data_IF_677965807542
#
_entry.id   IF_677965807542
#
_cell.length_a   1.000
_cell.length_b   1.000
_cell.length_c   1.000
_cell.angle_alpha   90.00
_cell.angle_beta   90.00
_cell.angle_gamma   90.00
#
_symmetry.space_group_name_H-M   'P 1'
#
loop_
_entity.id
_entity.type
_entity.pdbx_description
1 polymer ?
#
# COMPACT_ATOMS: atom_id res chain seq x y z
N UNK A 1 -23.79 -21.48 35.70
CA UNK A 1 -23.66 -20.46 34.54
C UNK A 1 -22.11 -19.56 34.71
N UNK A 2 -21.12 -20.17 34.62
CA UNK A 2 -19.76 -19.71 35.02
C UNK A 2 -19.26 -18.28 34.34
N UNK A 3 -19.35 -17.33 34.80
CA UNK A 3 -18.58 -16.16 34.46
C UNK A 3 -18.07 -16.07 33.46
N UNK A 4 -16.64 -16.91 33.71
CA UNK A 4 -16.01 -17.03 32.73
C UNK A 4 -16.58 -17.49 31.20
N UNK A 5 -17.42 -18.24 30.92
CA UNK A 5 -18.03 -18.79 29.43
C UNK A 5 -18.47 -17.04 28.94
N UNK A 6 -19.09 -16.39 29.78
CA UNK A 6 -19.47 -15.26 29.16
C UNK A 6 -18.36 -14.16 28.90
N UNK A 7 -17.81 -14.28 29.24
CA UNK A 7 -16.04 -13.56 29.37
C UNK A 7 -15.63 -13.52 28.05
N UNK A 8 -15.31 -14.78 27.78
CA UNK A 8 -14.93 -15.31 26.71
C UNK A 8 -15.93 -15.36 25.61
N UNK A 9 -17.05 -15.52 25.72
CA UNK A 9 -17.99 -14.63 24.18
C UNK A 9 -18.20 -13.62 23.95
N UNK A 10 -17.86 -12.73 25.05
CA UNK A 10 -17.51 -10.81 24.87
C UNK A 10 -16.03 -10.88 24.22
N UNK A 11 -15.22 -11.39 24.71
CA UNK A 11 -13.68 -11.43 23.97
C UNK A 11 -14.03 -11.84 22.24
N UNK A 12 -14.85 -13.01 22.04
CA UNK A 12 -14.82 -13.59 20.61
C UNK A 12 -16.03 -12.71 19.83
N UNK A 13 -17.09 -11.66 20.82
CA UNK A 13 -17.27 -10.81 20.01
C UNK A 13 -17.10 -9.61 20.00
N UNK A 14 -15.88 -8.95 20.62
CA UNK A 14 -15.08 -8.00 20.04
C UNK A 14 -14.26 -7.78 18.14
N UNK A 15 -14.11 -9.20 18.18
CA UNK A 15 -13.32 -9.38 17.00
C UNK A 15 -13.80 -9.67 15.41
N UNK A 16 -15.75 -9.27 15.74
CA UNK A 16 -16.41 -9.15 14.77
C UNK A 16 -17.67 -8.01 14.23
N UNK A 17 -16.73 -6.80 14.59
CA UNK A 17 -17.02 -5.36 13.88
C UNK A 17 -16.00 -5.05 12.88
N UNK A 18 -15.83 -5.93 12.04
CA UNK A 18 -16.08 -4.79 10.48
C UNK A 18 -16.99 -4.25 10.07
N UNK A 19 -17.58 -3.71 10.81
CA UNK A 19 -18.15 -1.89 10.07
C UNK A 19 -18.18 -1.96 8.72
N UNK A 20 -18.81 -2.27 7.95
CA UNK A 20 -18.75 -2.49 6.37
C UNK A 20 -17.84 -0.90 5.67
N UNK A 21 -16.48 -0.68 5.93
CA UNK A 21 -15.85 0.16 5.66
C UNK A 21 -15.80 -0.07 4.07
N UNK A 22 -16.16 0.24 2.89
CA UNK A 22 -15.93 0.06 1.43
C UNK A 22 -14.27 -0.34 1.26
N UNK A 23 -14.04 -1.62 0.69
CA UNK A 23 -12.63 -1.77 0.64
C UNK A 23 -11.67 -1.16 -0.18
N UNK A 24 -10.61 -1.11 0.71
CA UNK A 24 -9.86 0.44 0.70
C UNK A 24 -9.42 0.31 -1.47
N UNK A 25 -9.50 1.15 -1.68
CA UNK A 25 -9.17 1.69 -3.25
C UNK A 25 -6.99 1.42 -3.88
N UNK A 26 -6.05 1.21 -4.12
CA UNK A 26 -5.30 1.10 -4.11
C UNK A 26 -4.80 1.46 -5.40
N UNK A 27 -4.42 2.35 -6.23
CA UNK A 27 -4.15 2.63 -7.51
C UNK A 27 -2.31 2.23 -7.24
N UNK A 28 -1.85 1.63 -8.40
CA UNK A 28 -0.71 1.34 -9.20
C UNK A 28 -0.01 2.05 -10.14
N UNK A 29 0.41 3.72 -9.45
CA UNK A 29 1.05 4.90 -10.52
C UNK A 29 1.97 4.12 -11.56
N UNK A 30 2.54 3.20 -11.06
CA UNK A 30 3.60 2.39 -11.78
C UNK A 30 3.52 1.56 -12.01
N UNK A 31 4.56 0.45 -12.86
CA UNK A 31 4.80 -0.65 -12.88
C UNK A 31 6.01 -1.02 -11.43
N UNK A 32 5.36 -2.16 -11.38
CA UNK A 32 7.03 -2.46 -10.42
C UNK A 32 7.93 -3.72 -11.43
N UNK A 33 9.30 -2.75 -11.55
CA UNK A 33 10.54 -3.62 -12.43
C UNK A 33 9.47 -3.69 -14.08
N UNK A 34 9.13 -2.98 -14.67
CA UNK A 34 8.31 -3.15 -15.69
C UNK A 34 7.14 -3.79 -16.10
N UNK A 35 6.66 -4.69 -14.72
CA UNK A 35 6.08 -5.73 -14.56
C UNK A 35 4.73 -5.05 -14.35
N UNK A 36 3.10 -5.71 -14.68
CA UNK A 36 2.01 -5.19 -13.85
C UNK A 36 2.15 -5.90 -12.30
N UNK A 37 1.76 -4.43 -11.64
CA UNK A 37 1.68 -5.23 -10.11
C UNK A 37 1.04 -6.10 -9.55
N UNK A 38 -0.05 -7.16 -10.16
CA UNK A 38 -0.69 -8.12 -10.51
C UNK A 38 -0.11 -9.43 -10.13
N UNK A 39 1.15 -9.75 -10.31
CA UNK A 39 1.91 -10.66 -10.78
C UNK A 39 2.73 -10.33 -9.24
N UNK A 40 2.91 -9.50 -8.46
CA UNK A 40 3.20 -9.47 -7.19
C UNK A 40 2.31 -10.13 -5.87
N UNK A 41 0.79 -9.48 -6.23
CA UNK A 41 -0.08 -9.47 -5.08
C UNK A 41 -0.50 -10.94 -5.25
N UNK A 42 -0.82 -11.35 -6.76
CA UNK A 42 -1.34 -12.78 -6.80
C UNK A 42 -0.80 -13.69 -6.26
N UNK A 43 0.76 -13.85 -5.99
CA UNK A 43 1.53 -14.98 -5.15
C UNK A 43 1.72 -14.44 -3.37
N UNK A 44 1.07 -13.50 -3.26
CA UNK A 44 1.25 -13.02 -1.75
C UNK A 44 -0.05 -12.45 -1.05
N UNK A 45 -0.97 -13.28 -1.80
CA UNK A 45 -2.31 -12.58 -0.94
C UNK A 45 -3.25 -13.27 -0.36
N UNK A 46 -2.85 -14.95 -0.82
CA UNK A 46 -3.56 -16.31 0.24
C UNK A 46 -3.78 -15.94 1.67
N UNK A 47 -4.85 -16.18 1.85
CA UNK A 47 -5.09 -15.69 3.65
C UNK A 47 -4.81 -14.54 4.30
N UNK A 48 -4.94 -13.50 3.53
CA UNK A 48 -5.30 -11.79 4.07
C UNK A 48 -6.73 -11.65 4.55
N UNK A 49 -6.55 -11.70 5.82
CA UNK A 49 -7.90 -10.91 6.14
C UNK A 49 -8.61 -9.79 5.55
N UNK A 50 -7.88 -9.04 5.27
CA UNK A 50 -7.80 -7.58 4.86
C UNK A 50 -8.38 -7.66 3.14
N UNK A 51 -9.11 -7.36 3.12
CA UNK A 51 -9.83 -7.36 1.61
C UNK A 51 -9.38 -5.24 0.69
N UNK A 52 -8.94 -5.66 -0.02
CA UNK A 52 -8.34 -4.39 -0.87
C UNK A 52 -8.70 -4.56 -2.48
N UNK A 53 -8.95 -3.51 -2.96
CA UNK A 53 -9.22 -3.01 -4.28
C UNK A 53 -8.28 -2.53 -4.75
N UNK A 54 -7.27 -3.38 -5.89
CA UNK A 54 -5.90 -2.81 -6.67
C UNK A 54 -6.36 -2.73 -8.30
N UNK A 55 -6.24 -1.65 -8.31
CA UNK A 55 -5.72 -1.24 -9.49
C UNK A 55 -5.08 -0.65 -10.49
N UNK A 56 -4.04 -0.74 -11.77
CA UNK A 56 -3.68 0.07 -12.28
C UNK A 56 -4.14 1.68 -13.51
N UNK A 57 -5.65 1.76 -13.03
CA UNK A 57 -6.34 2.58 -13.70
C UNK A 57 -6.18 3.88 -13.19
N UNK A 58 -5.77 5.09 -14.12
CA UNK A 58 -4.92 5.89 -13.28
C UNK A 58 -6.35 7.17 -13.02
N UNK A 59 -7.62 6.55 -13.77
CA UNK A 59 -8.53 8.01 -13.58
C UNK A 59 -9.38 7.38 -12.38
N UNK A 60 -8.58 6.55 -11.50
CA UNK A 60 -9.26 6.48 -9.95
C UNK A 60 -8.22 7.23 -9.24
N UNK A 61 -7.49 7.95 -9.78
CA UNK A 61 -6.36 8.15 -9.07
C UNK A 61 -7.37 9.27 -7.70
N UNK A 62 -8.46 10.09 -8.14
CA UNK A 62 -8.54 11.03 -7.08
C UNK A 62 -9.21 9.87 -6.24
N UNK A 63 -9.52 9.01 -6.01
CA UNK A 63 -10.53 7.89 -5.22
C UNK A 63 -9.96 6.91 -4.87
N UNK A 64 -8.97 6.85 -4.93
CA UNK A 64 -7.75 5.66 -3.88
C UNK A 64 -7.66 6.38 -3.02
N UNK A 65 -7.49 5.45 -1.87
CA UNK A 65 -7.22 5.30 -0.67
C UNK A 65 -5.45 5.28 -0.42
N UNK A 66 -4.75 4.68 -1.28
CA UNK A 66 -3.48 4.97 -1.25
C UNK A 66 -2.75 4.45 -2.87
N UNK A 67 -1.78 5.38 -3.34
CA UNK A 67 -0.96 5.49 -4.32
C UNK A 67 -0.09 4.83 -4.26
N UNK A 68 0.62 3.83 -4.98
CA UNK A 68 1.96 3.02 -5.03
C UNK A 68 2.79 3.77 -6.32
N UNK A 69 3.83 3.80 -5.76
CA UNK A 69 5.15 4.66 -6.73
C UNK A 69 6.40 3.66 -6.54
N UNK A 70 6.47 2.89 -7.36
CA UNK A 70 7.83 1.80 -7.44
C UNK A 70 8.63 2.71 -8.45
N UNK A 71 9.78 2.93 -7.57
CA UNK A 71 11.23 4.28 -7.70
C UNK A 71 11.53 3.69 -9.20
N UNK A 72 11.82 3.12 -9.50
CA UNK A 72 12.93 2.27 -10.65
C UNK A 72 11.72 2.77 -12.00
N UNK A 73 10.52 2.44 -11.80
CA UNK A 73 9.70 2.98 -12.74
C UNK A 73 8.77 4.33 -12.56
N UNK A 74 9.10 5.25 -11.64
CA UNK A 74 8.93 6.51 -12.13
C UNK A 74 9.43 7.57 -12.94
N UNK A 75 8.91 8.06 -13.98
CA UNK A 75 8.96 8.90 -14.62
C UNK A 75 8.10 10.18 -15.12
N UNK A 76 6.84 10.52 -14.15
CA UNK A 76 5.97 11.36 -14.13
C UNK A 76 5.27 11.01 -13.09
N UNK A 77 4.64 12.59 -12.30
CA UNK A 77 3.73 12.18 -11.09
C UNK A 77 2.25 12.99 -11.08
N UNK A 78 1.30 12.65 -10.75
CA UNK A 78 0.03 12.60 -10.81
C UNK A 78 -0.20 14.49 -10.45
N UNK A 79 -0.67 14.95 -11.59
CA UNK A 79 -0.99 16.28 -11.42
C UNK A 79 -1.73 16.68 -10.69
N UNK A 80 -2.50 15.82 -9.98
CA UNK A 80 -3.98 16.08 -8.78
C UNK A 80 -3.17 15.28 -7.79
N UNK A 81 -3.82 15.28 -6.77
CA UNK A 81 -3.63 14.50 -5.16
C UNK A 81 -4.84 14.77 -4.38
N UNK A 82 -5.45 13.86 -3.86
CA UNK A 82 -6.26 13.98 -2.86
C UNK A 82 -5.44 14.56 -1.44
N UNK A 83 -5.81 15.15 -0.53
CA UNK A 83 -5.49 15.22 0.39
C UNK A 83 -5.06 14.39 1.61
N UNK A 84 -6.34 13.08 1.66
CA UNK A 84 -6.65 12.15 2.21
C UNK A 84 -5.46 11.23 1.68
N UNK A 85 -5.13 11.02 0.46
CA UNK A 85 -4.19 9.92 0.52
C UNK A 85 -3.07 9.57 0.75
N UNK A 86 -2.99 8.04 1.11
CA UNK A 86 -1.30 7.84 1.80
C UNK A 86 -0.55 7.81 0.19
N UNK A 87 -0.08 8.37 -0.44
CA UNK A 87 1.22 8.44 -1.25
C UNK A 87 2.82 7.21 -0.67
N UNK A 88 2.40 6.11 -1.56
CA UNK A 88 3.81 5.34 -0.86
C UNK A 88 5.16 5.08 -1.82
N UNK A 89 5.95 5.70 -1.23
CA UNK A 89 7.81 5.23 -1.86
C UNK A 89 7.63 3.69 -2.08
N UNK A 90 7.65 3.21 -3.25
CA UNK A 90 8.27 1.84 -2.90
C UNK A 90 9.38 1.90 -3.73
N UNK A 91 10.64 1.08 -2.80
CA UNK A 91 11.37 1.09 -3.67
C UNK A 91 12.66 -0.54 -2.86
N UNK A 92 13.04 -1.55 -3.75
CA UNK A 92 13.34 -3.15 -3.22
C UNK A 92 15.20 -2.58 -3.84
N UNK A 93 15.76 -1.37 -4.48
CA UNK A 93 17.00 -0.68 -4.68
C UNK A 93 17.57 -0.27 -3.89
N UNK A 94 19.12 -1.06 -3.64
CA UNK A 94 19.88 -0.17 -3.02
C UNK A 94 19.93 0.95 -3.28
N UNK A 95 20.99 2.32 -2.43
CA UNK A 95 21.00 3.59 -3.17
C UNK A 95 21.58 3.55 -4.22
N UNK A 96 22.39 2.79 -4.30
CA UNK A 96 23.83 2.72 -5.67
C UNK A 96 22.72 2.74 -6.70
N UNK A 97 21.64 2.26 -6.87
CA UNK A 97 20.98 1.29 -8.17
C UNK A 97 19.63 2.06 -8.09
N UNK A 98 19.61 3.17 -7.34
CA UNK A 98 18.24 4.13 -7.33
C UNK A 98 18.43 5.35 -8.83
N UNK A 99 19.52 5.90 -8.84
CA UNK A 99 20.01 6.42 -10.02
C UNK A 99 19.41 7.96 -9.77
N UNK A 100 19.04 8.52 -10.70
CA UNK A 100 18.60 10.22 -11.03
C UNK A 100 16.49 10.13 -10.71
N UNK A 101 16.33 8.77 -10.64
CA UNK A 101 14.48 8.40 -10.24
C UNK A 101 13.40 10.00 -9.34
N UNK A 102 14.74 10.37 -8.73
CA UNK A 102 13.66 11.08 -7.75
C UNK A 102 14.27 12.53 -7.63
N UNK A 103 15.19 13.20 -9.05
CA UNK A 103 15.61 14.38 -8.78
C UNK A 103 14.60 15.16 -9.13
N UNK A 104 13.65 14.66 -9.88
CA UNK A 104 12.14 15.50 -10.24
C UNK A 104 10.98 15.46 -9.05
N UNK A 105 11.53 14.54 -7.76
CA UNK A 105 10.92 14.35 -7.49
C UNK A 105 10.39 15.98 -6.42
N UNK A 106 9.59 16.30 -5.45
CA UNK A 106 9.67 17.24 -4.48
C UNK A 106 10.16 16.64 -3.50
N UNK A 107 10.86 17.64 -2.00
CA UNK A 107 10.74 16.78 -1.09
C UNK A 107 9.03 16.48 -0.20
N UNK A 108 9.69 15.60 0.73
CA UNK A 108 7.98 15.40 1.23
C UNK A 108 6.87 14.89 0.11
N UNK A 109 7.21 14.77 -0.55
CA UNK A 109 6.38 14.08 -1.28
C UNK A 109 5.51 13.13 -0.79
N UNK A 110 6.06 11.87 -0.51
CA UNK A 110 5.38 10.51 0.22
C UNK A 110 4.98 11.26 1.23
N UNK A 111 4.48 9.93 1.36
CA UNK A 111 3.53 9.79 3.46
C UNK A 111 4.47 8.97 3.80
N UNK A 112 4.53 7.79 3.36
CA UNK A 112 5.04 6.37 3.78
C UNK A 112 5.65 5.59 2.85
N UNK A 113 6.85 4.49 3.38
CA UNK A 113 7.89 3.70 2.55
C UNK A 113 7.20 2.53 2.88
N UNK A 114 7.74 2.10 1.64
CA UNK A 114 7.88 0.51 1.87
C UNK A 114 9.06 0.02 0.91
N UNK A 115 9.67 -0.17 1.96
CA UNK A 115 11.28 -0.83 1.50
C UNK A 115 12.08 -2.07 2.24
N UNK A 116 12.96 -2.31 1.70
CA UNK A 116 13.77 -3.55 2.55
C UNK A 116 14.59 -2.79 3.77
N UNK A 117 14.24 -1.95 4.14
CA UNK A 117 15.42 -1.18 5.10
C UNK A 117 14.47 -1.47 6.70
N UNK A 118 14.13 -2.48 7.43
CA UNK A 118 13.90 -2.24 8.58
C UNK A 118 13.08 -0.88 9.23
N UNK A 119 13.70 0.73 9.17
CA UNK A 119 13.06 1.45 9.67
C UNK A 119 11.99 1.89 8.60
N UNK A 120 11.40 1.21 7.72
CA UNK A 120 10.35 1.80 6.45
C UNK A 120 8.70 1.67 7.55
N UNK A 121 7.84 2.24 7.41
CA UNK A 121 6.42 2.19 7.31
C UNK A 121 5.87 0.55 7.25
N UNK A 122 6.73 0.05 5.83
CA UNK A 122 6.01 -1.00 5.54
C UNK A 122 7.25 -1.67 5.11
N UNK A 123 7.75 -2.90 5.95
CA UNK A 123 9.06 -3.80 5.53
C UNK A 123 8.78 -4.88 4.58
N UNK A 124 9.10 -4.21 3.54
CA UNK A 124 9.64 -5.84 2.70
C UNK A 124 10.72 -6.12 2.34
N UNK A 125 11.11 -7.51 2.83
CA UNK A 125 12.51 -8.18 2.59
C UNK A 125 12.67 -8.31 1.46
N UNK A 126 14.09 -8.60 1.20
CA UNK A 126 14.66 -9.64 -0.59
C UNK A 126 14.48 -11.08 -0.16
#
# INVERSE_FOLDING_TARGET
MDLNYQLKKDEIAFVKDHTSLASPLIVTWTKFFSQPWARRFEANVGGCAYHCIITDDKEQLLKASAVLFHIRDLKKLPKLRNPKQLFVFVLHESPLYTFNHLDFVPSNYFNITMTYRRDSDIYIPY
#
